data_IF_294755295318
#
_entry.id   IF_294755295318
#
_cell.length_a   1.000
_cell.length_b   1.000
_cell.length_c   1.000
_cell.angle_alpha   90.00
_cell.angle_beta   90.00
_cell.angle_gamma   90.00
#
_symmetry.space_group_name_H-M   'P 1'
#
loop_
_entity.id
_entity.type
_entity.pdbx_description
1 polymer ?
#
# COMPACT_ATOMS: atom_id res chain seq x y z
N UNK A 1 -29.72 -18.32 -13.06
CA UNK A 1 -28.52 -17.73 -12.68
C UNK A 1 -28.67 -16.77 -11.69
N UNK A 2 -29.30 -17.32 -10.08
CA UNK A 2 -29.14 -16.29 -9.08
C UNK A 2 -28.54 -17.10 -8.31
N UNK A 3 -27.53 -16.66 -7.56
CA UNK A 3 -26.19 -17.88 -6.85
C UNK A 3 -24.92 -17.23 -6.56
N UNK A 4 -24.38 -16.04 -6.60
CA UNK A 4 -23.32 -15.59 -5.33
C UNK A 4 -22.78 -14.34 -5.53
N UNK A 5 -24.03 -13.41 -5.57
CA UNK A 5 -24.19 -12.23 -5.08
C UNK A 5 -23.42 -11.76 -3.54
N UNK A 6 -24.50 -12.40 -2.67
CA UNK A 6 -24.54 -12.15 -1.35
C UNK A 6 -23.08 -12.85 -0.38
N UNK A 7 -22.09 -13.94 -1.61
CA UNK A 7 -21.12 -14.23 -0.41
C UNK A 7 -19.51 -13.09 -0.98
N UNK A 8 -19.81 -12.51 -2.32
CA UNK A 8 -18.53 -11.50 -2.52
C UNK A 8 -19.00 -10.45 -2.27
N UNK A 9 -20.15 -10.12 -1.84
CA UNK A 9 -20.34 -8.51 -0.51
C UNK A 9 -19.81 -8.83 0.78
N UNK A 10 -20.21 -10.01 1.26
CA UNK A 10 -19.74 -10.49 2.61
C UNK A 10 -18.30 -10.53 2.84
N UNK A 11 -17.22 -10.64 1.86
CA UNK A 11 -16.08 -11.14 2.22
C UNK A 11 -15.42 -9.59 1.72
N UNK A 12 -15.79 -8.77 0.51
CA UNK A 12 -15.69 -7.59 0.92
C UNK A 12 -15.84 -6.74 2.25
N UNK A 13 -16.71 -7.04 2.58
CA UNK A 13 -17.36 -6.36 4.11
C UNK A 13 -16.38 -6.55 5.11
N UNK A 14 -16.11 -7.66 5.37
CA UNK A 14 -15.12 -8.42 6.10
C UNK A 14 -13.57 -8.09 6.07
N UNK A 15 -13.37 -7.96 4.60
CA UNK A 15 -11.71 -7.41 4.49
C UNK A 15 -11.83 -5.42 4.52
N UNK A 16 -13.33 -5.02 4.56
CA UNK A 16 -13.14 -3.62 4.78
C UNK A 16 -13.04 -2.98 6.23
N UNK A 17 -13.61 -3.88 7.13
CA UNK A 17 -13.17 -4.27 8.99
C UNK A 17 -12.15 -4.15 9.04
N UNK A 18 -11.35 -4.94 8.26
CA UNK A 18 -10.24 -5.61 9.13
C UNK A 18 -9.24 -4.60 8.24
N UNK A 19 -9.52 -3.60 7.22
CA UNK A 19 -8.34 -2.94 7.09
C UNK A 19 -8.97 -1.24 8.05
N UNK A 20 -9.81 -1.23 8.78
CA UNK A 20 -10.56 -0.27 9.40
C UNK A 20 -10.27 -0.40 10.46
N UNK A 21 -10.30 -2.03 11.30
CA UNK A 21 -9.49 -2.10 12.46
C UNK A 21 -8.13 -1.63 12.76
N UNK A 22 -7.30 -2.01 11.27
CA UNK A 22 -5.58 -2.14 11.01
C UNK A 22 -5.04 -0.37 11.17
N UNK A 23 -6.05 0.18 10.64
CA UNK A 23 -6.16 1.85 9.99
C UNK A 23 -6.23 2.68 11.60
N UNK A 24 -7.23 1.78 12.55
CA UNK A 24 -7.00 2.66 13.87
C UNK A 24 -6.29 2.21 14.83
N UNK A 25 -5.29 1.20 14.65
CA UNK A 25 -4.26 0.84 15.38
C UNK A 25 -3.12 1.41 14.94
N UNK A 26 -2.92 1.94 13.93
CA UNK A 26 -1.99 2.58 13.10
C UNK A 26 -1.88 4.03 13.54
N UNK A 27 -3.16 4.92 13.45
CA UNK A 27 -3.86 6.18 14.20
C UNK A 27 -3.13 6.27 15.27
N UNK A 28 -3.60 5.15 16.17
CA UNK A 28 -3.46 5.44 17.65
C UNK A 28 -1.64 5.82 17.90
N UNK A 29 -1.26 5.85 16.84
CA UNK A 29 0.57 5.76 16.80
C UNK A 29 0.67 7.31 16.16
N UNK A 30 -0.06 7.74 15.67
CA UNK A 30 -0.13 8.70 14.54
C UNK A 30 0.32 9.98 15.69
N UNK A 31 0.41 11.29 15.22
CA UNK A 31 0.21 12.63 15.64
C UNK A 31 -1.37 12.85 15.55
N UNK A 32 -1.96 13.31 16.65
CA UNK A 32 -3.42 13.72 16.66
C UNK A 32 -3.77 14.24 15.70
N UNK A 33 -3.25 15.03 15.34
CA UNK A 33 -3.90 16.29 14.20
C UNK A 33 -4.03 15.19 13.07
N UNK A 34 -3.17 14.51 12.26
CA UNK A 34 -3.43 13.29 11.44
C UNK A 34 -4.71 12.69 11.07
N UNK A 35 -6.03 12.77 12.28
CA UNK A 35 -6.77 11.99 12.16
C UNK A 35 -7.59 12.72 11.33
N UNK A 36 -8.19 14.54 11.07
CA UNK A 36 -8.21 15.14 10.38
C UNK A 36 -8.27 14.69 8.98
N UNK A 37 -7.01 14.61 8.27
CA UNK A 37 -6.95 14.42 7.21
C UNK A 37 -7.32 12.64 6.67
N UNK A 38 -7.47 12.07 7.67
CA UNK A 38 -8.42 10.76 6.99
C UNK A 38 -9.44 10.59 7.60
N UNK A 39 -10.20 11.80 7.92
CA UNK A 39 -11.78 11.58 8.18
C UNK A 39 -12.06 12.40 6.85
N UNK A 40 -11.16 13.33 6.45
CA UNK A 40 -11.42 14.03 4.93
C UNK A 40 -11.48 13.03 4.08
N UNK A 41 -10.49 11.89 3.84
CA UNK A 41 -10.56 11.34 2.58
C UNK A 41 -10.92 10.63 2.46
N UNK A 42 -12.20 9.98 3.52
CA UNK A 42 -13.43 8.78 3.75
C UNK A 42 -14.24 8.57 2.84
N UNK A 43 -14.60 9.95 2.42
CA UNK A 43 -15.78 9.35 1.02
C UNK A 43 -15.14 9.60 0.06
N UNK A 44 -13.75 9.55 -0.13
CA UNK A 44 -13.04 9.94 -1.85
C UNK A 44 -11.81 8.68 -1.85
N UNK A 45 -11.71 7.65 -0.73
CA UNK A 45 -10.79 6.28 -0.96
C UNK A 45 -11.26 5.14 -0.22
N UNK A 46 -10.99 4.02 -0.92
CA UNK A 46 -10.91 2.87 -0.16
C UNK A 46 -10.34 2.78 0.76
N UNK A 47 -10.70 1.85 1.57
CA UNK A 47 -10.09 1.37 3.28
C UNK A 47 -8.53 1.14 2.86
N UNK A 48 -8.60 -0.12 1.67
CA UNK A 48 -6.98 -0.17 1.46
C UNK A 48 -5.97 0.95 1.15
N UNK A 49 -6.44 1.91 0.32
CA UNK A 49 -5.65 3.14 -0.31
C UNK A 49 -5.24 4.10 1.38
N UNK A 50 -6.64 3.90 2.50
CA UNK A 50 -6.52 4.74 3.48
C UNK A 50 -5.08 4.14 4.45
N UNK A 51 -5.45 2.81 4.28
CA UNK A 51 -4.31 2.13 5.43
C UNK A 51 -2.98 2.43 4.84
N UNK A 52 -2.51 2.23 3.51
CA UNK A 52 -1.76 2.50 3.11
C UNK A 52 -1.25 3.28 3.39
N UNK A 53 -1.46 5.00 3.20
CA UNK A 53 -1.40 5.82 3.12
C UNK A 53 -0.90 6.21 4.88
N UNK A 54 -1.52 5.48 5.80
CA UNK A 54 -1.22 5.64 7.21
C UNK A 54 -0.13 5.17 7.74
N UNK A 55 0.06 3.49 6.74
CA UNK A 55 1.24 3.31 7.61
C UNK A 55 2.72 3.98 6.59
N UNK A 56 2.17 4.14 5.43
CA UNK A 56 3.23 6.03 5.00
C UNK A 56 3.98 7.11 6.06
N UNK A 57 3.10 7.48 6.56
CA UNK A 57 2.82 8.93 6.78
C UNK A 57 3.58 8.22 8.84
N UNK A 58 3.39 6.92 8.85
CA UNK A 58 3.71 6.79 9.84
C UNK A 58 5.46 6.13 10.18
N UNK A 59 5.59 5.73 8.69
CA UNK A 59 6.97 5.82 8.30
C UNK A 59 7.52 7.12 8.10
N UNK A 60 6.90 8.33 7.85
CA UNK A 60 7.41 9.59 7.51
C UNK A 60 7.90 9.93 9.04
N UNK A 61 7.09 9.55 9.76
CA UNK A 61 7.26 10.10 11.36
C UNK A 61 7.98 9.81 12.10
N UNK A 62 7.95 8.47 12.01
CA UNK A 62 9.13 7.46 12.38
C UNK A 62 10.85 7.58 11.92
N UNK A 63 10.97 7.87 10.67
CA UNK A 63 11.97 9.06 9.75
C UNK A 63 12.10 10.44 11.13
N UNK A 64 11.26 11.04 11.30
CA UNK A 64 11.46 12.38 11.92
C UNK A 64 12.09 12.27 13.02
N UNK A 65 11.04 11.72 13.81
CA UNK A 65 11.43 10.92 15.28
C UNK A 65 13.27 10.34 15.84
N UNK A 66 13.43 9.92 14.57
CA UNK A 66 14.86 8.96 14.87
C UNK A 66 15.59 9.48 14.15
N UNK A 67 16.06 10.98 13.45
CA UNK A 67 16.81 11.64 12.86
C UNK A 67 17.07 13.15 12.80
N UNK A 68 15.65 13.50 13.92
CA UNK A 68 15.63 15.10 14.58
C UNK A 68 15.89 14.67 16.17
N UNK A 69 17.52 15.41 16.55
CA UNK A 69 17.19 15.33 17.73
C UNK A 69 16.15 15.85 18.67
N UNK A 70 15.22 17.06 18.66
CA UNK A 70 13.99 17.89 19.00
C UNK A 70 13.06 16.96 19.36
N UNK A 71 12.97 16.36 17.89
CA UNK A 71 11.74 15.34 17.84
C UNK A 71 11.97 13.94 18.35
N UNK A 72 12.64 14.06 18.75
CA UNK A 72 13.24 12.54 19.73
C UNK A 72 12.75 12.63 20.62
N UNK A 73 12.82 13.61 21.55
CA UNK A 73 12.37 14.20 22.81
C UNK A 73 11.13 13.83 23.27
N UNK A 74 9.79 13.98 21.90
CA UNK A 74 8.64 14.11 22.14
C UNK A 74 8.12 13.08 21.39
N UNK A 75 6.97 12.12 22.13
CA UNK A 75 6.49 11.22 21.29
C UNK A 75 5.43 11.60 20.51
N UNK A 76 5.94 10.66 19.16
CA UNK A 76 5.40 10.42 17.90
C UNK A 76 3.79 11.54 17.99
N UNK A 77 3.25 11.04 18.93
CA UNK A 77 1.94 10.89 18.84
C UNK A 77 0.88 12.82 19.50
N UNK A 78 2.23 13.37 20.10
CA UNK A 78 2.35 14.87 20.89
C UNK A 78 3.01 15.66 19.89
N UNK A 79 3.36 14.98 18.29
CA UNK A 79 4.10 16.38 17.23
C UNK A 79 2.60 17.08 16.98
N UNK A 80 3.22 18.72 17.14
CA UNK A 80 2.44 19.57 16.78
C UNK A 80 1.97 19.68 15.52
N UNK A 81 1.09 20.35 14.74
CA UNK A 81 1.19 20.46 13.01
C UNK A 81 1.68 21.62 12.74
N UNK A 82 2.44 22.43 13.72
CA UNK A 82 3.44 23.76 13.21
C UNK A 82 4.89 22.96 13.24
N UNK A 83 4.76 21.77 12.73
CA UNK A 83 6.50 20.69 12.41
C UNK A 83 6.54 21.19 11.07
N UNK A 84 5.00 20.78 10.57
CA UNK A 84 5.10 20.55 9.59
C UNK A 84 5.53 22.12 8.39
N UNK A 85 5.52 23.22 8.93
CA UNK A 85 6.15 24.40 8.17
C UNK A 85 7.45 24.49 8.57
N UNK A 86 8.35 23.72 9.28
CA UNK A 86 9.53 23.39 9.84
C UNK A 86 10.53 22.50 8.90
N UNK A 87 9.50 21.90 8.58
CA UNK A 87 10.41 20.87 7.36
C UNK A 87 10.71 21.20 5.58
N UNK A 88 11.84 21.33 5.82
CA UNK A 88 12.09 21.94 4.10
C UNK A 88 12.06 21.09 3.23
N UNK A 89 12.65 21.40 2.06
CA UNK A 89 12.48 20.23 0.92
C UNK A 89 13.77 19.32 0.69
N UNK A 90 14.87 20.05 1.45
CA UNK A 90 16.14 18.83 1.75
C UNK A 90 15.28 17.54 2.82
N UNK A 91 14.39 18.12 4.04
CA UNK A 91 14.20 16.93 5.08
C UNK A 91 13.63 15.70 4.49
N UNK A 92 12.79 16.24 3.11
CA UNK A 92 11.72 15.30 2.18
C UNK A 92 13.11 15.01 1.28
N UNK A 93 14.12 15.17 0.60
CA UNK A 93 14.60 14.68 -0.16
C UNK A 93 15.81 13.50 0.82
N UNK A 94 16.45 14.01 2.27
CA UNK A 94 16.76 13.00 2.98
C UNK A 94 16.20 11.79 3.10
N UNK A 95 14.61 11.92 3.62
CA UNK A 95 13.71 11.21 3.59
C UNK A 95 13.66 10.21 2.81
N UNK A 96 13.31 10.33 1.53
CA UNK A 96 13.55 9.74 0.03
C UNK A 96 15.03 8.61 -0.20
N UNK A 97 15.85 9.21 0.48
CA UNK A 97 17.05 8.61 0.79
C UNK A 97 17.76 7.68 1.58
N UNK A 98 16.69 7.87 3.16
CA UNK A 98 16.59 6.76 3.40
C UNK A 98 15.66 5.53 3.48
N UNK A 99 14.54 6.07 2.72
CA UNK A 99 13.58 4.89 2.12
C UNK A 99 14.33 4.35 1.01
N UNK A 100 15.70 4.30 0.38
CA UNK A 100 16.72 3.06 -0.04
C UNK A 100 16.95 2.07 0.98
N UNK A 101 17.27 2.29 2.19
CA UNK A 101 17.79 1.29 2.71
C UNK A 101 17.50 1.54 4.11
N UNK A 102 16.44 1.15 5.05
CA UNK A 102 16.06 1.31 6.58
C UNK A 102 15.66 0.62 7.14
N UNK A 103 16.27 0.20 8.30
CA UNK A 103 16.13 -0.81 9.42
C UNK A 103 14.50 -0.62 9.92
N UNK A 104 13.94 -2.03 9.90
CA UNK A 104 12.63 -1.38 10.24
C UNK A 104 12.63 -3.09 11.40
N UNK A 105 12.20 -3.37 12.67
CA UNK A 105 12.26 -4.01 13.50
C UNK A 105 13.42 -5.57 13.17
N UNK A 106 14.94 -4.83 13.17
CA UNK A 106 15.56 -5.62 12.81
C UNK A 106 15.93 -6.31 11.46
N UNK A 107 14.77 -5.47 10.83
CA UNK A 107 14.87 -6.62 9.35
C UNK A 107 15.05 -5.20 7.85
N UNK A 108 16.26 -5.54 7.63
CA UNK A 108 16.61 -4.02 6.19
C UNK A 108 15.46 -4.35 5.32
N UNK A 109 14.99 -2.74 4.85
CA UNK A 109 14.02 -2.83 3.78
C UNK A 109 14.56 -1.94 2.81
N UNK A 110 14.03 -2.62 1.54
CA UNK A 110 14.56 -1.94 0.70
C UNK A 110 12.79 -1.31 -0.45
N UNK A 111 13.29 0.12 -0.18
CA UNK A 111 11.83 0.25 -1.86
C UNK A 111 12.55 0.60 -2.85
N UNK A 112 11.78 -0.02 -3.69
CA UNK A 112 12.16 -0.19 -5.02
C UNK A 112 11.40 1.66 -5.61
N UNK A 113 11.58 2.08 -6.38
CA UNK A 113 10.99 3.60 -6.65
C UNK A 113 9.73 3.49 -6.82
N UNK A 114 8.72 2.65 -7.13
CA UNK A 114 7.69 2.49 -6.95
C UNK A 114 7.24 2.28 -5.42
N UNK A 115 7.52 2.08 -4.55
CA UNK A 115 7.73 2.49 -3.23
C UNK A 115 7.78 3.44 -2.79
N UNK A 116 8.77 4.26 -3.25
CA UNK A 116 9.10 5.74 -3.07
C UNK A 116 8.35 6.91 -3.46
N UNK A 117 7.60 6.90 -4.78
CA UNK A 117 6.61 7.51 -5.44
C UNK A 117 5.19 7.03 -4.37
N UNK A 118 5.30 5.88 -4.52
CA UNK A 118 3.31 5.99 -3.70
C UNK A 118 3.75 6.88 -2.42
N UNK A 119 4.73 6.45 -1.20
CA UNK A 119 5.09 7.04 0.04
C UNK A 119 5.00 8.71 -0.43
N UNK A 120 5.88 9.29 -1.46
CA UNK A 120 5.88 10.88 -1.22
C UNK A 120 4.04 11.19 -2.06
N UNK A 121 3.68 10.22 -2.82
CA UNK A 121 2.10 10.28 -3.23
C UNK A 121 1.51 10.43 -1.55
N UNK A 122 1.24 9.91 -0.94
CA UNK A 122 0.40 9.94 0.19
C UNK A 122 0.90 11.34 1.28
N UNK A 123 2.46 11.36 1.29
CA UNK A 123 2.76 12.58 1.88
C UNK A 123 2.56 13.89 1.05
N UNK A 124 2.04 14.36 -0.31
CA UNK A 124 2.06 14.91 -1.11
C UNK A 124 0.88 15.52 -0.73
N UNK A 125 -0.54 14.30 -0.22
CA UNK A 125 -1.75 14.52 -0.41
C UNK A 125 -2.29 14.81 0.87
N UNK A 126 -0.96 14.22 2.16
CA UNK A 126 -1.40 14.50 3.50
C UNK A 126 -0.74 16.33 3.35
N UNK A 127 0.26 16.63 3.16
CA UNK A 127 0.47 18.46 2.97
C UNK A 127 -0.43 18.91 2.39
N UNK A 128 -1.06 18.47 1.29
CA UNK A 128 -1.93 19.44 0.40
C UNK A 128 -3.30 19.65 1.22
N UNK A 129 -3.29 18.69 1.76
CA UNK A 129 -5.20 18.62 3.05
C UNK A 129 -4.78 20.10 3.61
N UNK A 130 -3.47 20.17 4.68
CA UNK A 130 -3.62 21.24 5.43
C UNK A 130 -3.54 22.45 4.81
N UNK A 131 -2.85 22.32 3.73
CA UNK A 131 -2.10 23.93 3.35
C UNK A 131 -3.39 24.51 2.26
N UNK A 132 -3.98 23.67 1.74
CA UNK A 132 -5.69 23.90 1.06
C UNK A 132 -6.77 24.42 2.73
N UNK A 133 -6.18 24.05 3.62
CA UNK A 133 -6.64 24.45 5.18
C UNK A 133 -6.20 25.82 5.42
N UNK A 134 -5.36 26.34 4.94
CA UNK A 134 -4.24 27.38 5.02
C UNK A 134 -3.64 27.11 6.61
N UNK A 135 -3.80 25.88 7.18
CA UNK A 135 -3.12 25.28 8.60
C UNK A 135 -1.50 25.72 8.38
N UNK A 136 -1.10 25.40 7.37
CA UNK A 136 0.33 25.54 6.62
C UNK A 136 0.62 26.72 5.83
N UNK A 137 1.91 27.14 5.85
CA UNK A 137 2.11 28.10 4.76
C UNK A 137 3.10 27.57 3.80
N UNK A 138 3.59 26.51 4.69
CA UNK A 138 4.83 25.31 2.97
C UNK A 138 4.18 24.31 2.68
N UNK A 139 4.46 24.30 1.51
CA UNK A 139 4.66 22.73 0.82
C UNK A 139 5.73 21.79 0.69
N UNK A 140 6.66 21.47 1.06
CA UNK A 140 8.00 21.31 0.20
C UNK A 140 8.02 20.13 -0.29
N UNK A 141 6.41 18.95 -0.07
CA UNK A 141 6.49 17.15 -1.05
C UNK A 141 6.01 17.70 -1.90
N UNK A 142 5.92 18.97 -2.04
CA UNK A 142 5.28 19.20 -4.03
C UNK A 142 6.33 20.04 -4.89
N UNK A 143 7.37 20.27 -4.80
CA UNK A 143 8.49 20.55 -5.26
C UNK A 143 9.37 19.70 -5.44
N UNK A 144 9.37 18.84 -5.10
CA UNK A 144 10.23 17.32 -5.52
C UNK A 144 9.66 16.35 -6.67
N UNK A 145 10.67 16.42 -7.65
CA UNK A 145 10.31 15.61 -8.61
C UNK A 145 10.02 14.11 -8.03
N UNK A 146 8.99 13.51 -8.74
CA UNK A 146 8.69 11.87 -8.72
C UNK A 146 9.80 11.17 -9.17
N UNK A 147 10.46 9.97 -8.55
CA UNK A 147 10.99 8.74 -9.49
C UNK A 147 10.41 8.46 -10.57
N UNK A 148 11.23 8.53 -11.64
CA UNK A 148 10.57 8.09 -13.28
C UNK A 148 10.69 6.78 -12.88
N UNK A 149 9.08 6.17 -12.87
CA UNK A 149 8.66 5.01 -12.77
C UNK A 149 9.08 3.76 -14.00
N UNK A 150 9.95 2.94 -14.40
CA UNK A 150 10.64 2.53 -15.30
C UNK A 150 9.11 1.90 -15.63
N UNK A 151 8.84 1.54 -16.82
CA UNK A 151 7.50 1.10 -17.23
C UNK A 151 8.11 -0.56 -17.48
N UNK A 152 7.46 -1.48 -16.18
CA UNK A 152 7.76 -2.49 -16.48
C UNK A 152 6.84 -3.19 -17.28
N UNK A 153 7.85 -4.52 -18.60
CA UNK A 153 7.13 -4.97 -19.28
C UNK A 153 6.14 -5.66 -18.99
N UNK A 154 4.59 -5.52 -19.72
CA UNK A 154 3.47 -6.33 -19.42
C UNK A 154 4.01 -7.95 -19.80
N UNK A 155 4.46 -9.07 -19.13
CA UNK A 155 5.16 -9.92 -18.75
C UNK A 155 3.67 -11.09 -19.38
N UNK A 156 3.44 -11.36 -20.55
CA UNK A 156 2.40 -12.19 -20.67
C UNK A 156 3.05 -13.84 -21.14
N UNK A 157 2.22 -14.51 -21.07
CA UNK A 157 2.24 -15.56 -21.19
C UNK A 157 2.83 -15.75 -22.85
N UNK A 158 3.70 -16.64 -23.34
CA UNK A 158 3.92 -16.84 -24.78
C UNK A 158 2.91 -18.07 -24.68
N UNK A 159 2.93 -18.65 -26.13
CA UNK A 159 1.71 -19.50 -26.67
C UNK A 159 2.80 -20.73 -26.25
N UNK A 160 3.63 -21.03 -26.13
CA UNK A 160 4.04 -22.53 -25.81
C UNK A 160 4.07 -22.43 -23.84
N UNK A 161 4.25 -21.26 -23.46
CA UNK A 161 3.76 -21.08 -21.94
C UNK A 161 2.01 -21.35 -21.52
N UNK A 162 1.30 -20.81 -22.20
CA UNK A 162 0.09 -20.86 -22.24
C UNK A 162 -0.20 -22.45 -22.63
N UNK A 163 0.15 -23.07 -23.68
CA UNK A 163 -0.02 -24.70 -24.00
C UNK A 163 0.60 -25.51 -22.74
N UNK A 164 1.89 -25.16 -22.21
CA UNK A 164 2.39 -25.63 -20.57
C UNK A 164 1.64 -25.81 -19.58
N UNK A 165 0.81 -24.52 -19.30
CA UNK A 165 -0.40 -24.14 -18.51
C UNK A 165 -1.22 -25.06 -18.72
N UNK A 166 -1.90 -25.08 -19.70
CA UNK A 166 -3.15 -25.97 -20.09
C UNK A 166 -3.03 -27.47 -20.07
N UNK A 167 -1.86 -27.70 -20.13
CA UNK A 167 -1.27 -29.67 -19.72
C UNK A 167 -1.31 -29.83 -18.74
N UNK A 168 -0.52 -28.62 -17.50
CA UNK A 168 -0.52 -29.19 -16.40
C UNK A 168 -1.45 -29.14 -15.26
N UNK A 169 -3.06 -28.11 -16.07
CA UNK A 169 -4.16 -27.85 -15.58
C UNK A 169 -4.65 -29.57 -15.83
N UNK A 170 -4.55 -30.05 -16.89
CA UNK A 170 -5.45 -31.10 -17.66
C UNK A 170 -4.77 -32.73 -16.81
N UNK A 171 -3.60 -32.87 -16.82
CA UNK A 171 -2.30 -33.64 -16.38
C UNK A 171 -2.54 -33.78 -14.45
N UNK A 172 -2.23 -32.54 -14.19
CA UNK A 172 -2.03 -32.83 -12.61
C UNK A 172 -1.15 -33.57 -11.67
N UNK A 173 -0.03 -33.60 -12.61
CA UNK A 173 1.26 -34.34 -12.71
C UNK A 173 1.86 -34.02 -11.05
N UNK A 174 1.95 -32.88 -10.39
CA UNK A 174 2.56 -32.22 -9.56
C UNK A 174 1.52 -32.15 -8.25
N UNK A 175 0.04 -32.77 -8.11
CA UNK A 175 -0.78 -33.03 -7.47
C UNK A 175 -0.02 -34.01 -6.06
N UNK A 176 -0.96 -33.86 -4.47
CA UNK A 176 -0.45 -34.65 -3.73
C UNK A 176 -2.16 -35.58 -4.26
N UNK A 177 -1.95 -36.81 -3.84
CA UNK A 177 -3.13 -37.79 -3.43
C UNK A 177 -4.32 -37.33 -3.28
N UNK A 178 -4.31 -36.57 -2.48
CA UNK A 178 -5.88 -35.74 -1.86
C UNK A 178 -6.37 -34.90 -3.05
N UNK A 179 -5.17 -33.77 -3.48
CA UNK A 179 -5.17 -33.18 -4.33
C UNK A 179 -6.25 -33.80 -6.02
N UNK A 180 -5.45 -34.66 -6.34
CA UNK A 180 -5.70 -35.93 -7.49
C UNK A 180 -7.58 -35.93 -7.53
N UNK A 181 -7.78 -36.59 -5.82
CA UNK A 181 -9.07 -36.87 -6.21
C UNK A 181 -10.41 -35.76 -6.09
N UNK A 182 -9.55 -34.67 -6.51
CA UNK A 182 -10.77 -33.62 -6.19
C UNK A 182 -10.75 -32.97 -8.06
N UNK A 183 -9.19 -33.16 -8.10
CA UNK A 183 -8.81 -32.72 -10.01
C UNK A 183 -9.64 -33.83 -10.46
N UNK A 184 -9.59 -35.08 -10.43
CA UNK A 184 -10.72 -35.91 -10.81
C UNK A 184 -12.20 -34.95 -11.22
N UNK A 185 -12.76 -34.07 -10.46
CA UNK A 185 -14.15 -33.80 -10.63
C UNK A 185 -14.22 -32.31 -10.92
N UNK A 186 -13.06 -31.61 -10.92
CA UNK A 186 -12.73 -30.10 -11.48
C UNK A 186 -12.11 -29.94 -12.21
N UNK A 187 -11.18 -30.98 -13.03
CA UNK A 187 -10.31 -30.39 -14.02
C UNK A 187 -11.06 -29.98 -15.57
N UNK A 188 -12.18 -30.79 -15.87
CA UNK A 188 -12.80 -30.36 -16.95
C UNK A 188 -13.34 -28.71 -16.68
N UNK A 189 -13.83 -28.37 -15.49
CA UNK A 189 -14.30 -26.56 -15.10
C UNK A 189 -13.12 -26.00 -15.22
N UNK A 190 -12.32 -26.64 -14.47
CA UNK A 190 -10.69 -25.47 -14.58
C UNK A 190 -9.76 -25.47 -15.70
N UNK A 191 -9.95 -26.45 -16.82
CA UNK A 191 -9.31 -25.99 -17.83
C UNK A 191 -10.45 -25.31 -18.96
N UNK A 192 -11.61 -25.76 -18.54
CA UNK A 192 -12.47 -24.73 -19.58
C UNK A 192 -12.36 -23.17 -19.02
N UNK A 193 -12.10 -23.15 -17.50
CA UNK A 193 -12.11 -21.40 -17.13
C UNK A 193 -10.50 -20.57 -17.89
N UNK A 194 -9.52 -21.60 -17.71
CA UNK A 194 -8.14 -20.95 -17.62
C UNK A 194 -8.13 -21.35 -19.39
N UNK A 195 -8.52 -21.65 -20.40
CA UNK A 195 -8.53 -21.80 -21.89
C UNK A 195 -9.32 -20.05 -22.07
N UNK A 196 -10.69 -20.04 -21.48
CA UNK A 196 -11.40 -19.14 -21.65
C UNK A 196 -10.75 -17.58 -21.05
N UNK A 197 -9.85 -17.79 -20.05
CA UNK A 197 -9.32 -16.69 -19.44
C UNK A 197 -7.93 -16.29 -20.22
N UNK A 198 -7.56 -17.42 -20.95
CA UNK A 198 -5.91 -16.81 -21.53
C UNK A 198 -6.23 -16.86 -23.17
N UNK A 199 -7.49 -16.32 -23.71
CA UNK A 199 -8.12 -15.99 -24.54
C UNK A 199 -7.29 -15.32 -25.63
#
# INVERSE_FOLDING_TARGET
>A
MQGNIGNTDKYFIEQDKINIRKMREVLASLPKFTHQYFRSIEGNTSSRTRLGYAYDLRTFFEFLHENNSSLKQTAITNYKLSMLDQIKREDIEEYLEYLSLYDKHEKELTNQESGKARKLSALRSFYNFYFRLEMIETNPPSMIRLPKLHEHEIIRLEPNEVAIMLDQVEAGEKLTKSQLKFHAKTKLRDTALITLLLG
#
